data_IF_720079825922
#
_entry.id   IF_720079825922
#
_cell.length_a   1.000
_cell.length_b   1.000
_cell.length_c   1.000
_cell.angle_alpha   90.00
_cell.angle_beta   90.00
_cell.angle_gamma   90.00
#
_symmetry.space_group_name_H-M   'P 1'
#
loop_
_entity.id
_entity.type
_entity.pdbx_description
1 polymer ?
#
# COMPACT_ATOMS: atom_id res chain seq x y z
N UNK A 1 10.75 -33.82 16.20
CA UNK A 1 8.93 -33.64 16.27
C UNK A 1 8.73 -33.01 15.13
N UNK A 2 8.00 -32.74 14.00
CA UNK A 2 7.59 -32.91 12.78
C UNK A 2 6.39 -32.33 12.72
N UNK A 3 5.51 -32.52 13.75
CA UNK A 3 4.13 -32.51 13.91
C UNK A 3 3.16 -31.15 13.49
N UNK A 4 3.68 -29.92 13.76
CA UNK A 4 2.86 -28.87 13.67
C UNK A 4 2.60 -28.12 12.26
N UNK A 5 3.68 -28.52 11.40
CA UNK A 5 3.45 -27.76 10.06
C UNK A 5 2.41 -28.60 8.99
N UNK A 6 2.44 -30.14 9.50
CA UNK A 6 1.33 -30.70 8.80
C UNK A 6 -0.01 -30.51 8.95
N UNK A 7 -0.69 -30.27 9.90
CA UNK A 7 -2.01 -29.98 10.62
C UNK A 7 -2.35 -28.50 9.88
N UNK A 8 -1.18 -27.50 9.77
CA UNK A 8 -1.43 -26.07 9.40
C UNK A 8 -1.82 -26.02 7.91
N UNK A 9 -1.21 -27.38 7.24
CA UNK A 9 -1.26 -27.21 5.69
C UNK A 9 -2.63 -27.52 5.39
N UNK A 10 -2.36 -28.56 5.98
CA UNK A 10 -4.02 -29.48 5.36
C UNK A 10 -5.17 -28.78 5.87
N UNK A 11 -5.33 -28.13 6.51
CA UNK A 11 -6.56 -26.83 7.10
C UNK A 11 -6.77 -26.03 6.17
N UNK A 12 -5.49 -25.25 5.48
CA UNK A 12 -5.37 -24.11 4.70
C UNK A 12 -6.01 -24.57 3.27
N UNK A 13 -5.32 -25.86 2.69
CA UNK A 13 -5.45 -26.31 0.99
C UNK A 13 -6.83 -26.44 1.07
N UNK A 14 -7.12 -27.27 2.33
CA UNK A 14 -9.14 -27.31 2.36
C UNK A 14 -10.10 -26.59 2.18
N UNK A 15 -9.35 -25.21 3.00
CA UNK A 15 -9.86 -24.19 2.54
C UNK A 15 -10.06 -23.24 1.65
N UNK A 16 -9.01 -23.37 0.69
CA UNK A 16 -9.08 -22.75 -0.99
C UNK A 16 -9.29 -23.73 -1.87
N UNK A 17 -9.46 -24.94 -1.66
CA UNK A 17 -10.12 -26.12 -2.25
C UNK A 17 -11.81 -25.38 -2.49
N UNK A 18 -12.25 -25.16 -1.11
CA UNK A 18 -13.80 -24.82 -1.16
C UNK A 18 -14.21 -23.17 -1.72
N UNK A 19 -13.07 -22.47 -2.32
CA UNK A 19 -12.98 -21.40 -3.27
C UNK A 19 -12.70 -21.51 -4.55
N UNK A 20 -12.75 -23.07 -4.78
CA UNK A 20 -12.15 -23.42 -6.08
C UNK A 20 -10.48 -23.19 -6.85
N UNK A 21 -9.48 -22.82 -5.98
CA UNK A 21 -8.10 -22.39 -5.69
C UNK A 21 -7.25 -23.58 -5.61
N UNK A 22 -6.09 -23.63 -6.32
CA UNK A 22 -5.00 -24.84 -6.12
C UNK A 22 -3.96 -24.13 -5.85
N UNK A 23 -3.09 -24.75 -4.27
CA UNK A 23 -2.64 -23.76 -3.79
C UNK A 23 -1.10 -24.23 -4.35
N UNK A 24 -0.61 -23.74 -5.73
CA UNK A 24 0.47 -23.24 -6.50
C UNK A 24 1.72 -22.91 -5.67
N UNK A 25 1.37 -21.55 -5.19
CA UNK A 25 2.68 -21.03 -4.47
C UNK A 25 3.01 -21.52 -2.60
N UNK A 26 4.10 -21.52 -2.49
CA UNK A 26 4.62 -21.99 -1.39
C UNK A 26 4.84 -20.53 0.03
N UNK A 27 4.19 -21.17 0.51
CA UNK A 27 3.91 -20.28 2.21
C UNK A 27 5.50 -20.17 2.39
N UNK A 28 6.04 -18.99 1.54
CA UNK A 28 7.34 -18.81 2.35
C UNK A 28 7.67 -17.83 3.07
N UNK A 29 6.93 -16.39 2.83
CA UNK A 29 6.74 -15.58 3.77
C UNK A 29 6.36 -15.80 5.06
N UNK A 30 7.04 -15.34 6.18
CA UNK A 30 6.97 -15.32 7.51
C UNK A 30 6.08 -13.80 7.89
N UNK A 31 5.75 -14.27 8.98
CA UNK A 31 4.68 -12.84 9.52
C UNK A 31 5.68 -11.84 9.76
N UNK A 32 6.92 -11.50 10.57
CA UNK A 32 7.54 -10.45 10.30
C UNK A 32 8.16 -9.90 9.24
N UNK A 33 8.48 -10.53 7.73
CA UNK A 33 8.76 -10.33 6.73
C UNK A 33 7.46 -9.37 5.82
N UNK A 34 5.92 -9.75 6.29
CA UNK A 34 5.17 -9.29 5.89
C UNK A 34 5.34 -7.44 6.86
N UNK A 35 4.92 -7.85 7.76
CA UNK A 35 5.69 -6.92 8.80
C UNK A 35 5.99 -5.38 8.39
N UNK A 36 7.74 -6.20 8.21
CA UNK A 36 8.59 -5.66 7.56
C UNK A 36 8.53 -4.84 6.65
N UNK A 37 7.56 -5.39 5.36
CA UNK A 37 7.31 -5.17 3.95
C UNK A 37 6.50 -3.90 4.28
N UNK A 38 5.43 -4.05 5.42
CA UNK A 38 4.44 -3.01 5.01
C UNK A 38 4.85 -2.12 5.88
N UNK A 39 5.92 -2.20 6.76
CA UNK A 39 6.27 -0.80 7.43
C UNK A 39 7.51 0.08 6.83
N UNK A 40 7.84 -0.94 5.54
CA UNK A 40 9.11 0.20 4.39
C UNK A 40 8.02 0.62 3.24
N UNK A 41 6.92 -0.27 2.72
CA UNK A 41 5.75 0.20 2.32
C UNK A 41 5.05 1.20 2.96
N UNK A 42 5.34 1.77 4.06
CA UNK A 42 4.42 3.28 4.22
C UNK A 42 5.19 4.56 4.35
N UNK A 43 6.39 4.71 3.30
CA UNK A 43 7.31 5.74 2.71
C UNK A 43 7.40 6.76 3.70
N UNK A 44 7.65 6.88 5.50
CA UNK A 44 7.75 7.64 6.56
C UNK A 44 7.92 9.38 5.91
N UNK A 45 9.33 8.83 4.42
CA UNK A 45 9.59 10.41 4.53
C UNK A 45 9.18 10.84 3.49
N UNK A 46 7.81 10.62 2.46
CA UNK A 46 6.61 11.03 1.92
C UNK A 46 5.97 12.06 2.59
N UNK A 47 5.58 12.21 3.80
CA UNK A 47 5.20 13.39 4.90
C UNK A 47 5.81 14.50 4.95
N UNK A 48 7.11 14.46 4.74
CA UNK A 48 8.34 15.80 5.34
C UNK A 48 7.55 17.08 4.44
N UNK A 49 7.44 16.40 2.83
CA UNK A 49 6.88 17.66 1.78
C UNK A 49 5.58 18.50 1.77
N UNK A 50 4.56 17.31 2.71
CA UNK A 50 3.68 17.62 2.71
C UNK A 50 2.84 18.81 3.80
N UNK A 51 4.14 18.35 5.25
CA UNK A 51 3.60 18.58 6.29
C UNK A 51 3.58 20.22 5.81
N UNK A 52 4.27 20.99 5.49
CA UNK A 52 4.31 22.87 5.19
C UNK A 52 3.22 23.35 5.01
N UNK A 53 3.02 22.50 3.96
CA UNK A 53 1.49 22.58 3.28
C UNK A 53 -0.02 22.10 4.10
N UNK A 54 0.10 21.32 5.44
CA UNK A 54 -1.06 20.87 6.13
C UNK A 54 -0.53 22.38 7.53
N UNK A 55 0.84 22.89 7.58
CA UNK A 55 0.91 23.17 8.86
C UNK A 55 -0.02 24.66 8.14
N UNK A 56 -0.08 25.71 7.55
CA UNK A 56 -0.50 26.60 6.91
C UNK A 56 -2.23 26.29 6.64
N UNK A 57 -2.28 25.35 6.62
CA UNK A 57 -4.13 25.08 6.63
C UNK A 57 -4.92 24.86 8.00
N UNK A 58 -3.91 23.70 8.91
CA UNK A 58 -4.13 23.99 10.19
C UNK A 58 -3.96 25.20 11.18
N UNK A 59 -3.68 25.73 11.07
CA UNK A 59 -3.46 27.06 11.49
C UNK A 59 -2.08 26.97 12.70
N UNK A 60 -1.48 26.24 12.32
CA UNK A 60 -0.31 26.10 13.59
C UNK A 60 -0.48 25.08 14.35
N UNK A 61 -1.75 23.85 14.33
CA UNK A 61 -1.94 22.82 14.69
C UNK A 61 -2.07 21.53 14.12
N UNK A 62 -0.76 21.20 13.44
CA UNK A 62 -0.53 20.40 12.78
C UNK A 62 -0.74 18.65 13.43
N UNK A 63 -0.14 18.60 14.58
CA UNK A 63 -0.78 17.85 15.35
C UNK A 63 -1.91 17.19 15.68
N UNK A 64 -2.69 18.23 16.00
CA UNK A 64 -4.18 17.61 16.08
C UNK A 64 -4.81 17.10 14.73
N UNK A 65 -4.55 17.11 13.38
CA UNK A 65 -4.94 16.82 12.50
C UNK A 65 -3.99 15.98 12.07
N UNK A 66 -2.94 14.98 12.64
CA UNK A 66 -2.21 13.60 12.48
C UNK A 66 -2.90 13.42 13.00
N UNK A 67 -3.49 13.65 14.42
CA UNK A 67 -3.76 12.71 15.48
C UNK A 67 -5.49 12.15 14.88
N UNK A 68 -6.08 13.06 14.14
CA UNK A 68 -7.46 12.77 13.34
C UNK A 68 -7.06 11.89 12.60
N UNK A 69 -6.16 12.19 11.74
CA UNK A 69 -5.75 11.05 10.53
C UNK A 69 -5.35 9.83 10.68
N UNK A 70 -4.78 9.53 12.10
CA UNK A 70 -4.19 8.82 12.26
C UNK A 70 -5.49 7.59 13.09
N UNK A 71 -5.96 8.48 13.88
CA UNK A 71 -7.35 7.51 14.51
C UNK A 71 -8.38 7.14 13.21
N UNK A 72 -8.67 7.66 11.99
CA UNK A 72 -9.23 7.75 10.93
C UNK A 72 -8.69 6.17 9.99
N UNK A 73 -7.29 6.21 10.44
CA UNK A 73 -6.51 5.40 9.54
C UNK A 73 -6.60 4.23 10.16
N UNK A 74 -6.69 3.85 11.77
CA UNK A 74 -7.11 2.63 12.60
C UNK A 74 -8.26 2.12 12.15
N UNK A 75 -9.63 2.81 12.50
CA UNK A 75 -10.51 2.40 12.18
C UNK A 75 -10.63 1.62 10.47
N UNK A 76 -9.86 2.19 9.55
CA UNK A 76 -9.97 1.31 8.33
C UNK A 76 -8.88 0.55 8.80
N UNK A 77 -7.98 0.32 9.26
CA UNK A 77 -6.78 -0.71 9.59
C UNK A 77 -7.57 -2.25 9.87
N UNK A 78 -8.56 -1.56 11.51
CA UNK A 78 -9.36 -2.73 11.75
C UNK A 78 -10.27 -3.41 10.86
N UNK A 79 -10.80 -2.24 10.30
CA UNK A 79 -11.77 -3.16 9.44
C UNK A 79 -11.04 -4.15 8.12
N UNK A 80 -10.20 -3.67 7.26
CA UNK A 80 -8.99 -4.43 6.85
C UNK A 80 -8.51 -5.94 7.49
N UNK A 81 -8.55 -5.48 8.75
CA UNK A 81 -8.20 -6.81 9.43
C UNK A 81 -9.17 -7.88 9.41
N UNK A 82 -10.49 -7.39 9.71
CA UNK A 82 -11.47 -8.71 10.35
C UNK A 82 -11.49 -9.24 8.89
N UNK A 83 -11.79 -8.37 7.65
CA UNK A 83 -11.83 -9.22 5.92
C UNK A 83 -10.87 -9.76 5.70
N UNK A 84 -8.96 -9.33 6.18
CA UNK A 84 -8.38 -10.52 5.97
C UNK A 84 -8.30 -11.94 6.46
N UNK A 85 -8.66 -11.36 7.71
CA UNK A 85 -9.26 -13.37 8.77
C UNK A 85 -10.57 -13.96 7.90
N UNK A 86 -11.21 -12.78 7.22
CA UNK A 86 -12.14 -13.67 6.65
C UNK A 86 -12.23 -14.59 5.60
N UNK A 87 -11.67 -14.11 4.37
CA UNK A 87 -10.88 -14.16 3.28
C UNK A 87 -9.57 -14.86 3.27
N UNK A 88 -9.36 -15.71 3.02
CA UNK A 88 -7.61 -16.40 3.52
C UNK A 88 -7.23 -16.31 2.20
N UNK A 89 -7.48 -15.80 1.11
CA UNK A 89 -7.10 -15.65 -0.50
C UNK A 89 -6.05 -14.65 -0.66
N UNK A 90 -5.10 -15.49 -0.95
CA UNK A 90 -4.03 -14.38 -1.81
C UNK A 90 -5.04 -13.60 -2.95
N UNK A 91 -5.39 -12.73 -3.14
CA UNK A 91 -6.06 -11.28 -3.35
C UNK A 91 -6.26 -10.00 -2.95
N UNK A 92 -5.48 -9.20 -3.73
CA UNK A 92 -5.88 -7.62 -3.82
C UNK A 92 -6.80 -7.49 -3.28
N UNK A 93 -7.61 -6.26 -3.13
CA UNK A 93 -8.45 -5.19 -2.65
C UNK A 93 -9.66 -5.55 -3.39
N UNK A 94 -9.40 -5.83 -4.90
CA UNK A 94 -10.51 -6.26 -6.22
C UNK A 94 -10.95 -7.53 -5.31
N UNK A 95 -10.68 -8.26 -4.89
CA UNK A 95 -11.07 -9.77 -4.66
C UNK A 95 -11.72 -9.53 -3.86
N UNK A 96 -11.33 -8.88 -2.53
CA UNK A 96 -12.22 -9.15 -1.68
C UNK A 96 -13.52 -8.00 -1.49
N UNK A 97 -13.17 -6.75 -2.18
CA UNK A 97 -14.63 -6.01 -2.94
C UNK A 97 -15.57 -7.05 -4.13
N UNK A 98 -14.91 -7.98 -5.04
CA UNK A 98 -16.07 -8.64 -5.49
C UNK A 98 -16.76 -9.53 -4.86
N UNK A 99 -16.18 -10.04 -3.63
CA UNK A 99 -16.93 -11.08 -2.82
C UNK A 99 -17.59 -10.40 -1.78
N UNK A 100 -17.43 -9.40 -1.42
CA UNK A 100 -18.43 -8.82 -0.26
C UNK A 100 -19.51 -7.58 -0.76
N UNK A 101 -19.21 -7.20 -1.93
CA UNK A 101 -19.88 -6.39 -2.57
C UNK A 101 -21.19 -6.42 -4.30
N UNK A 102 -19.92 -6.66 -5.33
CA UNK A 102 -20.63 -6.70 -6.47
C UNK A 102 -19.47 -7.11 -7.12
N UNK A 103 -19.71 -7.39 -8.66
CA UNK A 103 -18.42 -7.27 -9.50
C UNK A 103 -18.23 -6.33 -9.83
N UNK A 104 -18.91 -5.02 -10.20
CA UNK A 104 -19.09 -4.00 -10.75
C UNK A 104 -18.43 -3.15 -9.94
N UNK A 105 -18.58 -3.46 -8.46
CA UNK A 105 -17.99 -2.31 -7.73
C UNK A 105 -16.37 -2.56 -7.60
N UNK A 106 -16.48 -4.12 -7.38
CA UNK A 106 -14.89 -4.86 -7.46
C UNK A 106 -14.30 -4.28 -8.49
N UNK A 107 -14.80 -4.29 -9.66
CA UNK A 107 -14.20 -3.58 -11.16
C UNK A 107 -13.68 -2.17 -11.21
N UNK A 108 -14.62 -1.43 -10.57
CA UNK A 108 -13.70 0.29 -10.03
C UNK A 108 -12.91 0.28 -8.94
N UNK A 109 -12.82 -0.40 -7.87
CA UNK A 109 -11.96 -0.60 -6.95
C UNK A 109 -10.64 -0.99 -7.63
N UNK A 110 -10.62 -2.08 -8.20
CA UNK A 110 -9.33 -2.38 -9.37
C UNK A 110 -8.61 -1.74 -10.03
N UNK A 111 -9.74 -0.60 -10.91
CA UNK A 111 -9.37 0.60 -11.28
C UNK A 111 -8.68 1.37 -10.35
N UNK A 112 -9.55 1.97 -9.32
CA UNK A 112 -8.62 3.08 -8.55
C UNK A 112 -7.44 3.25 -8.21
N UNK A 113 -7.27 1.46 -7.81
CA UNK A 113 -5.75 1.02 -7.25
C UNK A 113 -4.73 1.20 -8.65
N UNK A 114 -5.84 0.90 -9.47
CA UNK A 114 -4.38 0.87 -10.80
C UNK A 114 -4.15 2.24 -11.11
N UNK A 115 -5.01 2.78 -11.24
CA UNK A 115 -4.43 4.83 -11.06
C UNK A 115 -3.99 5.11 -9.15
N UNK A 116 -4.31 4.80 -8.72
CA UNK A 116 -3.26 5.48 -7.67
C UNK A 116 -1.98 4.65 -7.61
N UNK A 117 -1.17 3.49 -8.04
CA UNK A 117 -0.31 2.95 -8.30
C UNK A 117 0.69 3.31 -9.51
N UNK A 118 -0.29 4.07 -10.78
CA UNK A 118 0.05 5.15 -11.98
C UNK A 118 0.41 6.58 -11.35
N UNK A 119 -0.19 7.23 -10.62
CA UNK A 119 -0.27 8.09 -9.96
C UNK A 119 0.66 8.70 -8.80
N UNK A 120 0.74 7.76 -7.89
CA UNK A 120 1.60 7.97 -6.87
C UNK A 120 3.74 8.19 -7.79
N UNK A 121 4.21 7.44 -8.70
CA UNK A 121 5.05 8.02 -8.96
C UNK A 121 4.95 8.65 -9.48
N UNK A 122 4.12 9.39 -9.96
CA UNK A 122 4.18 10.89 -11.01
C UNK A 122 4.16 11.88 -10.18
N UNK A 123 2.98 11.75 -9.00
CA UNK A 123 3.55 12.72 -7.83
C UNK A 123 4.49 12.88 -7.31
N UNK A 124 5.28 11.86 -7.02
CA UNK A 124 6.43 11.79 -6.21
C UNK A 124 7.58 12.14 -7.01
N UNK A 125 7.79 12.05 -8.73
CA UNK A 125 8.52 12.60 -9.42
C UNK A 125 8.32 14.56 -9.32
N UNK A 126 6.95 14.77 -9.29
CA UNK A 126 7.08 16.26 -9.07
C UNK A 126 7.57 16.54 -7.78
N UNK A 127 7.03 15.93 -6.65
CA UNK A 127 7.79 16.69 -4.82
C UNK A 127 9.28 16.68 -5.36
N UNK A 128 9.56 15.47 -5.70
CA UNK A 128 11.35 15.65 -6.28
C UNK A 128 11.92 16.55 -6.92
N UNK A 129 11.26 17.07 -7.84
CA UNK A 129 11.51 18.00 -8.63
C UNK A 129 11.21 19.31 -8.07
N UNK A 130 10.78 19.10 -7.03
CA UNK A 130 10.14 20.81 -6.42
C UNK A 130 11.11 20.91 -5.26
N UNK A 131 11.64 19.96 -4.72
CA UNK A 131 12.87 19.68 -3.64
C UNK A 131 14.12 20.22 -4.20
N UNK A 132 14.30 19.63 -5.53
CA UNK A 132 15.71 19.72 -6.48
C UNK A 132 15.78 21.19 -6.46
N UNK A 133 14.61 21.58 -7.30
CA UNK A 133 15.29 23.22 -7.60
C UNK A 133 15.37 23.55 -6.19
N UNK A 134 14.88 23.30 -4.90
CA UNK A 134 15.51 24.32 -3.98
C UNK A 134 17.33 24.20 -3.54
N UNK A 135 17.80 22.50 -3.64
CA UNK A 135 19.44 22.22 -3.42
C UNK A 135 20.04 22.94 -4.55
N UNK A 136 19.83 22.85 -5.80
CA UNK A 136 20.43 23.15 -6.97
C UNK A 136 19.91 24.45 -8.23
N UNK A 137 20.13 25.64 -7.87
CA UNK A 137 19.40 26.26 -8.87
C UNK A 137 20.15 26.63 -10.20
N UNK A 138 20.83 25.65 -10.37
CA UNK A 138 21.99 26.02 -11.48
C UNK A 138 21.74 24.92 -12.66
N UNK A 139 20.65 23.77 -12.19
CA UNK A 139 20.17 23.04 -13.37
C UNK A 139 18.78 22.94 -13.78
N UNK A 140 18.38 23.27 -14.90
CA UNK A 140 16.81 23.32 -15.45
C UNK A 140 15.67 22.17 -14.73
N UNK A 141 14.40 22.32 -14.33
CA UNK A 141 13.86 21.46 -13.98
C UNK A 141 13.72 20.37 -14.84
N UNK A 142 13.51 20.49 -16.12
CA UNK A 142 12.75 19.20 -16.31
C UNK A 142 13.79 17.80 -16.78
N UNK A 143 15.30 18.22 -16.48
CA UNK A 143 16.31 16.95 -16.11
C UNK A 143 16.38 16.29 -14.91
N UNK A 144 15.87 16.86 -13.88
CA UNK A 144 15.11 16.16 -12.91
C UNK A 144 13.77 15.50 -12.56
N UNK A 145 12.68 15.61 -13.86
CA UNK A 145 11.74 15.10 -14.08
C UNK A 145 12.39 13.89 -14.78
N UNK A 146 13.04 13.61 -15.29
CA UNK A 146 13.11 12.36 -16.46
C UNK A 146 14.01 11.41 -15.54
N UNK A 147 15.09 12.02 -14.13
CA UNK A 147 15.85 10.94 -13.51
C UNK A 147 15.33 9.72 -12.54
N UNK A 148 14.09 10.27 -12.11
CA UNK A 148 13.07 9.45 -11.19
C UNK A 148 12.40 8.15 -12.36
N UNK A 149 11.85 8.58 -13.83
CA UNK A 149 11.69 7.69 -14.85
C UNK A 149 12.18 6.67 -14.59
N UNK A 150 13.70 7.09 -14.89
CA UNK A 150 14.78 5.62 -15.23
C UNK A 150 15.10 4.69 -13.98
N UNK A 151 15.11 4.95 -12.77
CA UNK A 151 14.63 4.27 -11.61
C UNK A 151 13.98 3.27 -11.55
N UNK A 152 12.60 3.43 -11.86
CA UNK A 152 11.15 2.53 -11.83
C UNK A 152 10.98 1.83 -12.60
N UNK A 153 12.16 1.91 -13.46
CA UNK A 153 12.05 0.72 -14.50
C UNK A 153 13.18 -0.38 -14.10
N UNK A 154 13.45 -0.61 -13.23
CA UNK A 154 14.86 -1.19 -12.63
C UNK A 154 14.46 -2.18 -11.42
N UNK A 155 13.16 -1.83 -10.89
CA UNK A 155 12.87 -2.95 -9.88
C UNK A 155 11.79 -3.71 -10.12
#
# INVERSE_FOLDING_TARGET
MPDAQNQTTETSTDRLEEFGYIQELSRSMSLTDVVVYGLIYMVPLATLPVFGIIYNFSGGMPALVYLVAALAMLFSALSYKEMAKKFPIAGSVYSYVRIGLNRFVGFLAGWAILLDYLLLPALLSVFAAAAMVTVVPSIPAFVWRLIPIQGVGAV
#
